data_IF_567652005727
#
_entry.id   IF_567652005727
#
_cell.length_a   1.000
_cell.length_b   1.000
_cell.length_c   1.000
_cell.angle_alpha   90.00
_cell.angle_beta   90.00
_cell.angle_gamma   90.00
#
_symmetry.space_group_name_H-M   'P 1'
#
loop_
_entity.id
_entity.type
_entity.pdbx_description
1 polymer ?
#
# COMPACT_ATOMS: atom_id res chain seq x y z
N UNK A 1 1.95 -9.47 20.94
CA UNK A 1 2.45 -8.34 19.85
C UNK A 1 3.27 -8.78 18.91
N UNK A 2 3.97 -9.50 18.71
CA UNK A 2 5.18 -10.94 17.95
C UNK A 2 4.83 -11.14 16.68
N UNK A 3 3.60 -11.99 17.34
CA UNK A 3 3.26 -13.16 16.14
C UNK A 3 3.07 -12.73 14.71
N UNK A 4 2.60 -11.35 14.86
CA UNK A 4 2.60 -10.79 12.95
C UNK A 4 4.00 -10.88 12.98
N UNK A 5 4.70 -10.09 12.95
CA UNK A 5 6.42 -10.05 12.85
C UNK A 5 7.23 -10.74 12.84
N UNK A 6 6.75 -11.92 13.51
CA UNK A 6 8.00 -12.75 13.94
C UNK A 6 7.55 -13.89 12.22
N UNK A 7 6.58 -13.94 11.85
CA UNK A 7 6.17 -14.89 10.00
C UNK A 7 7.39 -14.01 9.33
N UNK A 8 8.19 -13.02 9.91
CA UNK A 8 8.65 -12.25 8.52
C UNK A 8 10.35 -12.31 8.58
N UNK A 9 10.74 -12.89 9.95
CA UNK A 9 12.18 -12.99 10.00
C UNK A 9 12.74 -14.06 9.41
N UNK A 10 14.01 -14.15 9.25
CA UNK A 10 14.75 -15.16 8.25
C UNK A 10 14.88 -16.08 8.83
N UNK A 11 15.08 -16.00 10.34
CA UNK A 11 14.51 -17.98 10.76
C UNK A 11 13.32 -18.42 10.77
N UNK A 12 12.29 -17.41 10.20
CA UNK A 12 11.33 -18.48 10.37
C UNK A 12 10.78 -19.43 8.67
N UNK A 13 11.35 -20.25 8.55
CA UNK A 13 11.87 -20.86 7.51
C UNK A 13 10.90 -21.46 6.81
N UNK A 14 9.59 -21.80 7.45
CA UNK A 14 8.40 -22.09 7.04
C UNK A 14 7.57 -20.97 6.01
N UNK A 15 7.13 -20.23 6.66
CA UNK A 15 6.73 -19.43 6.57
C UNK A 15 7.70 -18.36 5.23
N UNK A 16 9.23 -18.01 5.36
CA UNK A 16 9.45 -17.40 4.58
C UNK A 16 9.91 -18.61 2.96
N UNK A 17 9.52 -19.29 2.94
CA UNK A 17 9.69 -20.45 2.21
C UNK A 17 8.37 -20.43 1.27
N UNK A 18 7.22 -20.36 2.18
CA UNK A 18 5.98 -20.49 1.69
C UNK A 18 6.03 -18.81 1.23
N UNK A 19 6.26 -17.77 1.97
CA UNK A 19 5.63 -16.38 0.88
C UNK A 19 6.54 -15.53 0.69
N UNK A 20 7.89 -15.71 1.07
CA UNK A 20 9.30 -15.02 0.34
C UNK A 20 10.28 -15.50 -0.83
N UNK A 21 10.10 -17.09 -1.10
CA UNK A 21 10.78 -17.69 -1.41
C UNK A 21 12.67 -17.98 -0.89
N UNK A 22 12.74 -17.68 -0.04
CA UNK A 22 13.58 -18.13 0.62
C UNK A 22 13.50 -19.02 2.14
N UNK A 23 14.24 -20.42 2.09
CA UNK A 23 14.40 -21.38 3.58
C UNK A 23 15.69 -20.90 4.30
N UNK A 24 16.81 -20.90 3.58
CA UNK A 24 17.78 -20.04 4.20
C UNK A 24 18.13 -18.75 4.75
N UNK A 25 18.30 -18.74 6.22
CA UNK A 25 17.96 -17.47 7.17
C UNK A 25 19.22 -16.37 6.59
N UNK A 26 20.50 -17.40 5.69
CA UNK A 26 22.16 -16.37 5.31
C UNK A 26 21.69 -16.31 4.45
N UNK A 27 20.48 -16.56 3.67
CA UNK A 27 19.78 -15.90 2.31
C UNK A 27 21.00 -14.13 1.68
N UNK A 28 21.49 -14.35 0.81
CA UNK A 28 22.14 -13.09 0.35
C UNK A 28 21.44 -12.32 0.31
N UNK A 29 20.40 -12.63 -0.80
CA UNK A 29 19.01 -11.35 -0.86
C UNK A 29 17.95 -11.05 0.12
N UNK A 30 18.28 -11.82 1.18
CA UNK A 30 17.66 -11.28 2.39
C UNK A 30 18.32 -10.27 3.15
N UNK A 31 19.86 -10.94 3.10
CA UNK A 31 20.58 -9.60 3.87
C UNK A 31 20.65 -8.69 3.07
N UNK A 32 20.50 -8.44 1.34
CA UNK A 32 20.60 -7.18 0.82
C UNK A 32 19.74 -6.07 1.12
N UNK A 33 18.08 -6.73 1.10
CA UNK A 33 16.76 -6.05 1.46
C UNK A 33 16.91 -5.64 3.09
N UNK A 34 17.86 -5.93 3.81
CA UNK A 34 18.30 -5.79 5.28
C UNK A 34 17.53 -6.37 5.96
N UNK A 35 16.85 -7.36 5.69
CA UNK A 35 16.11 -8.43 6.39
C UNK A 35 16.70 -8.68 7.86
N UNK A 36 17.94 -8.82 8.00
CA UNK A 36 18.83 -9.21 9.36
C UNK A 36 18.49 -7.68 10.27
N UNK A 37 18.53 -6.17 9.90
CA UNK A 37 18.49 -5.33 10.75
C UNK A 37 16.90 -5.64 11.10
N UNK A 38 15.98 -5.87 10.62
CA UNK A 38 14.85 -6.03 11.11
C UNK A 38 14.38 -7.54 12.26
N UNK A 39 15.37 -8.70 11.54
CA UNK A 39 15.23 -9.78 12.51
C UNK A 39 15.89 -9.14 13.97
N UNK A 40 17.31 -8.33 13.84
CA UNK A 40 17.46 -7.66 15.25
C UNK A 40 16.37 -6.78 15.83
N UNK A 41 15.51 -6.26 14.90
CA UNK A 41 14.14 -5.03 15.93
C UNK A 41 13.52 -5.90 16.62
N UNK A 42 12.77 -7.57 16.09
CA UNK A 42 12.20 -8.23 16.30
C UNK A 42 12.64 -8.62 17.60
N UNK A 43 13.69 -9.11 17.90
CA UNK A 43 14.35 -9.88 18.92
C UNK A 43 14.76 -8.66 20.14
N UNK A 44 14.80 -7.75 19.69
CA UNK A 44 15.44 -6.21 20.65
C UNK A 44 14.28 -6.49 21.55
N UNK A 45 12.65 -6.28 20.74
CA UNK A 45 11.51 -5.93 21.31
C UNK A 45 10.95 -7.12 22.28
N UNK A 46 11.73 -8.18 21.74
CA UNK A 46 11.07 -10.00 22.57
C UNK A 46 12.14 -9.62 23.71
N UNK A 47 12.91 -9.09 23.51
CA UNK A 47 13.92 -9.23 24.53
C UNK A 47 13.57 -8.60 26.03
N UNK A 48 12.56 -7.44 25.59
CA UNK A 48 12.14 -6.54 26.82
C UNK A 48 11.18 -7.45 27.47
N UNK A 49 11.21 -7.44 28.60
CA UNK A 49 10.39 -8.26 29.15
C UNK A 49 10.11 -7.51 30.78
N UNK A 50 10.53 -6.28 31.04
CA UNK A 50 10.42 -5.46 32.65
C UNK A 50 9.41 -4.68 32.32
N UNK A 51 9.44 -4.13 30.69
CA UNK A 51 8.70 -2.74 30.47
C UNK A 51 7.91 -3.27 29.64
N UNK A 52 6.68 -3.53 29.87
CA UNK A 52 5.28 -3.11 28.21
C UNK A 52 5.20 -2.49 27.59
N UNK A 53 5.63 -1.10 27.93
CA UNK A 53 5.56 -0.28 27.16
C UNK A 53 6.46 0.22 26.01
N UNK A 54 7.46 -0.26 26.96
CA UNK A 54 8.68 -0.14 25.63
C UNK A 54 9.06 -0.83 25.20
N UNK A 55 7.94 -2.21 24.91
CA UNK A 55 8.07 -3.64 24.67
C UNK A 55 7.81 -3.19 23.25
N UNK A 56 6.16 -2.83 23.52
CA UNK A 56 5.29 -1.73 22.28
C UNK A 56 5.77 -1.30 21.65
N UNK A 57 6.66 -0.02 22.43
CA UNK A 57 7.15 0.91 21.22
C UNK A 57 8.52 0.25 20.44
N UNK A 58 8.77 -0.43 20.77
CA UNK A 58 10.03 -1.35 19.87
C UNK A 58 9.45 -2.10 18.96
N UNK A 59 8.48 -2.69 18.81
CA UNK A 59 7.73 -3.44 18.26
C UNK A 59 6.74 -2.85 17.10
N UNK A 60 6.46 -1.92 17.44
CA UNK A 60 6.01 -0.80 16.70
C UNK A 60 7.32 0.08 15.93
N UNK A 61 8.58 0.07 16.15
CA UNK A 61 9.60 0.86 15.08
C UNK A 61 9.35 -0.29 14.51
N UNK A 62 9.63 -2.06 14.62
CA UNK A 62 9.92 -3.10 13.96
C UNK A 62 8.71 -3.32 12.52
N UNK A 63 7.29 -2.73 13.29
CA UNK A 63 6.60 -2.79 12.08
C UNK A 63 6.75 -1.41 11.38
N UNK A 64 6.82 -0.71 11.70
CA UNK A 64 7.18 0.60 10.67
C UNK A 64 8.32 0.38 9.63
N UNK A 65 9.83 -0.13 10.33
CA UNK A 65 10.58 -0.37 9.38
C UNK A 65 9.95 -1.48 8.28
N UNK A 66 9.14 -2.66 8.89
CA UNK A 66 8.32 -3.71 7.70
C UNK A 66 7.40 -2.61 6.71
N UNK A 67 6.89 -1.81 6.97
CA UNK A 67 5.89 -1.40 5.81
C UNK A 67 6.47 -0.33 5.11
N UNK A 68 7.53 0.69 5.72
CA UNK A 68 8.60 1.19 5.04
C UNK A 68 9.82 1.03 4.09
N UNK A 69 9.74 -0.62 4.11
CA UNK A 69 10.73 -1.41 3.04
C UNK A 69 9.99 -1.51 2.10
N UNK A 70 8.86 -1.82 2.16
CA UNK A 70 7.83 -1.95 0.62
C UNK A 70 8.04 -3.78 0.22
N UNK A 71 8.31 -4.34 1.52
CA UNK A 71 9.36 -5.71 1.34
C UNK A 71 7.49 -6.47 1.24
N UNK A 72 6.70 -5.83 1.78
CA UNK A 72 5.15 -6.86 2.63
C UNK A 72 4.04 -4.81 2.09
N UNK A 73 3.06 -5.55 0.89
CA UNK A 73 2.24 -4.71 0.75
C UNK A 73 0.95 -4.92 0.85
N UNK A 74 0.15 -4.35 2.48
CA UNK A 74 -1.24 -5.08 3.02
C UNK A 74 -1.62 -4.43 1.72
N UNK A 75 -2.58 -6.06 1.31
CA UNK A 75 -3.57 -5.45 0.49
C UNK A 75 -4.86 -5.14 1.20
N UNK A 76 -5.17 -5.17 2.02
CA UNK A 76 -6.62 -5.11 3.30
C UNK A 76 -6.23 -3.73 4.49
N UNK A 77 -6.22 -2.62 4.38
CA UNK A 77 -6.10 -1.20 5.33
C UNK A 77 -7.62 -0.83 5.33
N UNK A 78 -8.84 -0.88 6.41
CA UNK A 78 -9.75 -0.47 5.63
C UNK A 78 -9.38 1.24 5.97
N UNK A 79 -9.55 1.68 5.23
CA UNK A 79 -10.02 3.61 4.59
C UNK A 79 -9.11 4.23 5.31
N UNK A 80 -8.03 3.90 5.42
CA UNK A 80 -5.97 4.32 5.72
C UNK A 80 -5.17 4.56 4.68
N UNK A 81 -5.30 3.49 3.86
CA UNK A 81 -3.53 2.48 3.25
C UNK A 81 -4.56 2.17 2.08
N UNK A 82 -4.08 2.71 1.06
CA UNK A 82 -4.42 1.47 -0.27
C UNK A 82 -3.17 1.94 -0.99
N UNK A 83 -2.36 1.04 -0.65
CA UNK A 83 -1.28 0.80 -1.50
C UNK A 83 -1.31 0.21 -2.52
N UNK A 84 -1.23 1.01 -3.94
CA UNK A 84 -1.48 0.54 -5.30
C UNK A 84 0.41 0.92 -5.50
N UNK A 85 0.12 -0.12 -6.54
CA UNK A 85 1.18 -0.11 -7.57
C UNK A 85 0.71 -0.31 -9.21
N UNK A 86 0.73 1.03 -9.65
CA UNK A 86 -0.06 1.49 -11.21
C UNK A 86 1.39 1.55 -12.16
N UNK A 87 0.63 1.29 -13.64
CA UNK A 87 1.42 1.94 -14.43
C UNK A 87 0.23 2.42 -15.57
N UNK A 88 -0.83 2.96 -15.12
CA UNK A 88 -1.80 3.29 -15.76
C UNK A 88 -1.76 5.11 -15.44
N UNK A 89 -2.21 5.67 -15.83
CA UNK A 89 -2.08 7.12 -15.47
C UNK A 89 -3.35 7.60 -14.57
N UNK A 90 -2.68 7.78 -13.05
CA UNK A 90 -4.34 8.24 -12.28
C UNK A 90 -5.24 9.44 -12.61
N UNK A 91 -6.11 8.31 -12.57
CA UNK A 91 -7.41 9.15 -12.88
C UNK A 91 -8.54 9.04 -13.99
N UNK A 92 -7.24 7.97 -15.22
CA UNK A 92 -7.34 8.58 -16.40
C UNK A 92 -8.85 7.48 -17.18
N UNK A 93 -8.71 6.48 -16.14
CA UNK A 93 -10.38 5.04 -16.56
C UNK A 93 -11.40 5.94 -16.49
N UNK A 94 -12.25 5.60 -17.23
CA UNK A 94 -13.86 5.71 -16.61
C UNK A 94 -14.38 5.25 -15.38
N UNK A 95 -14.43 5.99 -14.75
CA UNK A 95 -15.23 6.08 -12.94
C UNK A 95 -16.60 5.88 -13.00
N UNK A 96 -17.09 4.68 -12.20
CA UNK A 96 -18.62 4.39 -11.90
C UNK A 96 -18.95 4.27 -10.41
N UNK A 97 -19.15 4.46 -9.68
CA UNK A 97 -19.99 3.72 -8.42
C UNK A 97 -21.17 2.61 -8.82
N UNK A 98 -21.92 2.77 -9.61
CA UNK A 98 -22.83 1.87 -9.97
C UNK A 98 -22.51 1.39 -11.88
N UNK A 99 -22.86 0.32 -12.06
CA UNK A 99 -23.67 -0.19 -13.54
C UNK A 99 -22.04 -0.35 -14.05
N UNK A 100 -21.81 -0.89 -15.36
CA UNK A 100 -20.94 -1.66 -16.09
C UNK A 100 -19.41 -0.38 -16.27
N UNK A 101 -19.50 0.61 -16.16
CA UNK A 101 -18.50 1.62 -16.13
C UNK A 101 -17.48 1.32 -15.17
N UNK A 102 -17.92 0.52 -13.82
CA UNK A 102 -17.06 0.82 -12.76
C UNK A 102 -16.29 -0.78 -12.68
N UNK A 103 -16.47 -1.33 -13.95
CA UNK A 103 -15.95 -2.86 -13.56
C UNK A 103 -14.40 -3.21 -14.25
N UNK A 104 -13.74 -3.76 -13.66
CA UNK A 104 -12.04 -4.36 -13.78
C UNK A 104 -12.41 -4.48 -15.65
N UNK A 105 -13.23 -4.92 -15.98
CA UNK A 105 -13.13 -5.01 -17.49
C UNK A 105 -13.57 -3.94 -18.42
N UNK A 106 -13.48 -2.66 -17.81
CA UNK A 106 -13.91 -1.45 -18.91
C UNK A 106 -12.26 -0.85 -19.30
N UNK A 107 -12.06 -1.46 -20.21
CA UNK A 107 -10.99 -0.01 -20.66
C UNK A 107 -10.51 0.93 -21.69
N UNK A 108 -11.59 1.94 -21.27
CA UNK A 108 -11.68 3.18 -22.26
C UNK A 108 -11.32 4.52 -21.46
N UNK A 109 -10.55 4.67 -22.20
CA UNK A 109 -9.55 6.19 -21.31
C UNK A 109 -8.27 5.71 -20.78
N UNK A 110 -8.00 4.52 -20.48
CA UNK A 110 -7.04 3.59 -19.50
C UNK A 110 -5.46 4.14 -20.27
N UNK A 111 -4.65 5.11 -19.61
CA UNK A 111 -3.42 5.31 -20.29
C UNK A 111 -2.28 4.71 -20.00
N UNK A 112 -1.79 3.71 -20.35
CA UNK A 112 -1.00 3.09 -19.91
C UNK A 112 0.55 3.82 -19.90
N UNK A 113 1.50 4.00 -18.92
CA UNK A 113 2.53 4.77 -19.10
C UNK A 113 3.80 3.53 -18.38
N UNK A 114 5.13 4.04 -19.16
CA UNK A 114 6.30 3.12 -18.77
C UNK A 114 6.72 3.08 -17.33
N UNK A 115 6.60 4.02 -16.80
CA UNK A 115 7.63 4.03 -15.44
C UNK A 115 5.98 3.94 -14.00
N UNK A 116 6.20 3.50 -13.32
CA UNK A 116 5.20 3.24 -11.79
C UNK A 116 4.88 4.35 -11.97
N UNK A 117 3.69 4.60 -11.22
CA UNK A 117 3.46 5.58 -10.59
C UNK A 117 3.66 5.77 -9.06
N UNK A 118 4.40 7.18 -8.91
CA UNK A 118 5.22 7.70 -7.49
C UNK A 118 4.02 8.27 -6.77
N UNK A 119 3.82 8.73 -5.67
CA UNK A 119 3.54 9.19 -4.91
C UNK A 119 3.15 10.50 -4.98
N UNK A 120 4.15 10.84 -5.66
CA UNK A 120 4.09 12.78 -6.22
C UNK A 120 3.38 12.71 -7.73
N UNK A 121 3.58 11.66 -8.23
CA UNK A 121 2.67 11.80 -9.56
C UNK A 121 1.27 11.50 -9.05
N UNK A 122 0.71 10.79 -7.99
CA UNK A 122 -0.56 10.21 -7.62
C UNK A 122 -0.95 11.53 -7.19
N UNK A 123 -0.35 12.81 -6.53
CA UNK A 123 -1.23 13.41 -5.23
C UNK A 123 -0.99 14.76 -6.00
N UNK A 124 -0.52 14.75 -7.27
CA UNK A 124 -0.25 16.05 -8.15
C UNK A 124 -2.03 15.42 -9.03
N UNK A 125 -2.23 14.37 -9.76
CA UNK A 125 -3.19 14.19 -10.45
C UNK A 125 -4.46 14.16 -9.22
N UNK A 126 -4.49 13.92 -8.33
CA UNK A 126 -5.76 13.91 -7.61
C UNK A 126 -6.08 15.31 -7.31
N UNK A 127 -5.04 16.23 -7.16
CA UNK A 127 -5.07 17.64 -6.74
C UNK A 127 -6.28 18.30 -8.23
N UNK A 128 -5.65 17.72 -9.00
CA UNK A 128 -6.27 18.50 -10.24
C UNK A 128 -7.21 17.67 -10.70
N UNK A 129 -7.56 16.27 -10.95
CA UNK A 129 -8.86 15.75 -10.62
C UNK A 129 -9.84 16.29 -9.67
N UNK A 130 -10.15 16.09 -8.75
CA UNK A 130 -10.42 16.86 -7.51
C UNK A 130 -11.02 18.12 -8.13
N UNK A 131 -10.08 19.00 -8.53
CA UNK A 131 -10.56 20.57 -9.44
C UNK A 131 -11.43 20.63 -10.42
N UNK A 132 -11.23 19.50 -11.56
CA UNK A 132 -11.76 19.53 -12.64
C UNK A 132 -13.31 18.96 -12.02
N UNK A 133 -13.00 18.31 -11.29
CA UNK A 133 -14.50 17.13 -10.58
C UNK A 133 -15.59 18.28 -10.13
N UNK A 134 -15.09 18.95 -9.36
CA UNK A 134 -15.65 20.08 -9.08
C UNK A 134 -16.33 20.91 -9.61
N UNK A 135 -15.39 21.57 -10.61
CA UNK A 135 -16.37 22.02 -12.15
C UNK A 135 -17.55 21.24 -12.80
N UNK A 136 -17.10 20.02 -12.58
CA UNK A 136 -17.84 19.26 -13.91
C UNK A 136 -19.35 18.93 -13.21
N UNK A 137 -19.23 19.05 -11.89
CA UNK A 137 -20.53 18.58 -10.79
C UNK A 137 -20.63 19.87 -10.89
N UNK A 138 -20.85 21.37 -10.45
CA UNK A 138 -21.45 22.70 -10.67
C UNK A 138 -22.06 22.52 -12.01
N UNK A 139 -21.76 22.61 -12.86
CA UNK A 139 -21.78 22.91 -14.33
C UNK A 139 -23.08 21.88 -14.55
N UNK A 140 -22.84 20.54 -14.20
CA UNK A 140 -23.80 19.07 -14.45
C UNK A 140 -25.18 19.73 -13.07
N UNK A 141 -25.43 20.49 -12.35
CA UNK A 141 -26.10 20.27 -11.51
C UNK A 141 -26.81 21.83 -11.79
N UNK A 142 -26.38 22.70 -12.55
CA UNK A 142 -26.87 24.01 -13.38
C UNK A 142 -27.36 23.36 -14.75
N UNK A 143 -27.10 22.78 -15.35
CA UNK A 143 -27.92 21.90 -16.50
C UNK A 143 -29.18 21.52 -16.25
N UNK A 144 -29.02 20.38 -14.92
CA UNK A 144 -30.16 20.17 -14.26
C UNK A 144 -31.27 20.91 -13.84
N UNK A 145 -30.79 21.76 -13.20
CA UNK A 145 -31.84 22.66 -12.72
C UNK A 145 -32.71 23.55 -13.95
N UNK A 146 -31.76 23.38 -15.28
CA UNK A 146 -32.25 24.40 -16.26
C UNK A 146 -33.40 23.20 -17.43
N UNK A 147 -33.00 22.13 -16.97
CA UNK A 147 -33.67 20.55 -18.01
C UNK A 147 -35.37 20.44 -16.88
N UNK A 148 -34.87 20.57 -15.41
CA UNK A 148 -36.13 20.20 -14.72
C UNK A 148 -37.87 21.50 -14.69
N UNK A 149 -38.56 21.31 -15.98
CA UNK A 149 -39.87 21.93 -16.15
C UNK A 149 -40.59 21.69 -15.03
#
# INVERSE_FOLDING_TARGET
PSTFLDIFKTTASENTKTYMGFDDPNNAAAAQVGLKDFDALVDNAAKETSDLNVRYERYAEAQAWLEDSSLFMPLMVNKGAAPMVARLTPFSGAYSQVGPKGSDRYFKYLEPQKDVVTKKNYDKARESWLKEKSKSNEKAQKDLEKHVK
#
